data_IF_216227399041
#
_entry.id   IF_216227399041
#
_cell.length_a   1.000
_cell.length_b   1.000
_cell.length_c   1.000
_cell.angle_alpha   90.00
_cell.angle_beta   90.00
_cell.angle_gamma   90.00
#
_symmetry.space_group_name_H-M   'P 1'
#
loop_
_entity.id
_entity.type
_entity.pdbx_description
1 polymer ?
#
# COMPACT_ATOMS: atom_id res chain seq x y z
N UNK A 1 9.96 6.96 16.38
CA UNK A 1 10.48 6.58 14.54
C UNK A 1 9.72 6.95 13.77
N UNK A 2 10.18 7.42 12.97
CA UNK A 2 9.18 7.58 11.66
C UNK A 2 10.33 7.46 10.52
N UNK A 3 10.19 6.14 9.75
CA UNK A 3 10.22 5.70 8.78
C UNK A 3 10.03 6.61 7.08
N UNK A 4 10.56 7.87 6.98
CA UNK A 4 10.09 8.37 5.93
C UNK A 4 11.75 7.77 4.88
N UNK A 5 11.25 6.54 3.79
CA UNK A 5 11.62 6.35 2.86
C UNK A 5 11.49 7.21 1.50
N UNK A 6 12.26 7.82 1.42
CA UNK A 6 12.17 8.61 -0.37
C UNK A 6 13.01 7.16 -1.01
N UNK A 7 11.86 6.64 -2.39
CA UNK A 7 12.60 5.71 -3.08
C UNK A 7 13.58 6.52 -3.89
N UNK A 8 14.82 5.94 -3.75
CA UNK A 8 15.85 6.13 -4.99
C UNK A 8 15.04 5.21 -6.18
N UNK A 9 15.10 5.84 -7.18
CA UNK A 9 14.86 4.94 -8.75
C UNK A 9 16.15 4.26 -9.45
N UNK A 10 17.10 3.93 -8.64
CA UNK A 10 18.34 3.38 -8.72
C UNK A 10 18.06 1.54 -7.41
N UNK A 11 16.83 1.81 -6.73
CA UNK A 11 17.10 0.28 -5.86
C UNK A 11 15.82 -0.11 -6.04
N UNK A 12 15.97 -1.72 -6.25
CA UNK A 12 15.09 -2.49 -7.04
C UNK A 12 13.63 -2.52 -5.79
N UNK A 13 12.68 -2.26 -6.31
CA UNK A 13 11.42 -2.17 -5.90
C UNK A 13 10.76 -3.24 -4.87
N UNK A 14 10.93 -2.93 -3.78
CA UNK A 14 10.65 -4.28 -3.23
C UNK A 14 9.49 -4.83 -3.42
N UNK A 15 9.36 -6.13 -3.36
CA UNK A 15 8.62 -6.84 -3.48
C UNK A 15 7.91 -7.00 -1.85
N UNK A 16 6.79 -6.32 -1.24
CA UNK A 16 6.43 -6.61 0.28
C UNK A 16 5.07 -7.39 0.25
N UNK A 17 5.01 -8.14 1.61
CA UNK A 17 4.17 -9.28 1.60
C UNK A 17 3.50 -8.55 2.83
N UNK A 18 2.07 -8.79 2.16
CA UNK A 18 1.54 -7.91 2.95
C UNK A 18 -0.13 -8.66 3.84
N UNK A 19 -0.57 -8.77 4.98
CA UNK A 19 -1.63 -9.97 5.95
C UNK A 19 -2.62 -8.88 6.32
N UNK A 20 -3.51 -9.61 6.78
CA UNK A 20 -4.81 -8.80 7.18
C UNK A 20 -5.23 -7.25 6.04
N UNK A 21 -5.03 -7.48 4.88
CA UNK A 21 -5.51 -6.26 3.83
C UNK A 21 -6.75 -5.66 3.62
N UNK A 22 -6.81 -4.52 3.83
CA UNK A 22 -8.05 -3.71 3.55
C UNK A 22 -7.56 -2.94 2.01
N UNK A 23 -7.90 -3.27 1.40
CA UNK A 23 -8.24 -2.65 -0.22
C UNK A 23 -9.11 -1.70 -0.52
N UNK A 24 -8.47 -0.43 -0.65
CA UNK A 24 -9.66 0.72 -1.05
C UNK A 24 -9.12 0.75 -2.51
N UNK A 25 -10.49 0.96 -3.26
CA UNK A 25 -10.29 1.85 -4.85
C UNK A 25 -11.22 2.62 -5.05
N UNK A 26 -10.54 3.28 -5.41
CA UNK A 26 -11.34 4.63 -5.51
C UNK A 26 -12.42 5.07 -7.21
N UNK A 27 -13.02 4.81 -7.62
CA UNK A 27 -13.44 4.78 -9.41
C UNK A 27 -14.71 5.84 -9.02
N UNK A 28 -14.75 6.67 -10.24
CA UNK A 28 -16.25 7.75 -10.81
C UNK A 28 -17.43 7.17 -9.74
N UNK A 29 -17.73 6.20 -10.07
CA UNK A 29 -18.97 5.46 -9.31
C UNK A 29 -18.67 5.50 -7.59
N UNK A 30 -17.92 5.73 -7.14
CA UNK A 30 -17.62 6.16 -5.74
C UNK A 30 -16.36 4.65 -4.94
N UNK A 31 -16.65 4.40 -3.69
CA UNK A 31 -15.12 3.62 -3.14
C UNK A 31 -15.81 2.23 -3.57
N UNK A 32 -14.75 1.61 -3.59
CA UNK A 32 -15.34 -0.19 -3.67
C UNK A 32 -13.82 -0.56 -1.98
N UNK A 33 -14.39 -1.67 -1.31
CA UNK A 33 -13.73 -2.04 -0.24
C UNK A 33 -13.80 -3.43 -0.45
N UNK A 34 -12.39 -3.99 -0.14
CA UNK A 34 -12.22 -5.43 -0.43
C UNK A 34 -11.59 -6.14 0.63
N UNK A 35 -11.32 -7.07 1.30
CA UNK A 35 -10.62 -7.69 2.82
C UNK A 35 -9.80 -8.51 1.84
N UNK A 36 -8.60 -8.71 2.44
CA UNK A 36 -7.56 -9.76 1.54
C UNK A 36 -6.98 -10.12 2.63
N UNK A 37 -6.92 -11.68 3.08
CA UNK A 37 -6.23 -12.04 4.04
C UNK A 37 -4.63 -12.31 3.71
N UNK A 38 -4.04 -11.96 2.96
CA UNK A 38 -2.54 -12.13 1.85
C UNK A 38 -2.75 -11.85 1.25
N UNK A 39 -1.57 -10.69 0.83
CA UNK A 39 -1.10 -9.94 -1.04
C UNK A 39 -0.02 -10.57 -0.94
N UNK A 40 0.71 -10.25 -1.84
CA UNK A 40 2.30 -9.44 -2.23
C UNK A 40 2.10 -8.45 -2.77
N UNK A 41 2.08 -7.53 -2.48
CA UNK A 41 2.56 -5.75 -3.36
C UNK A 41 3.50 -5.93 -4.23
N UNK A 42 3.30 -5.74 -5.39
CA UNK A 42 4.20 -5.24 -6.10
C UNK A 42 4.47 -3.76 -6.60
N UNK A 43 6.12 -3.89 -5.44
CA UNK A 43 6.25 -2.30 -5.33
C UNK A 43 6.72 -1.42 -6.90
N UNK A 44 6.11 -1.82 -7.86
CA UNK A 44 6.54 -1.46 -9.29
C UNK A 44 5.11 -0.19 -9.18
N UNK A 45 3.83 -0.30 -9.09
CA UNK A 45 2.85 0.24 -8.98
C UNK A 45 2.58 1.09 -7.83
N UNK A 46 3.70 1.35 -6.86
CA UNK A 46 3.68 2.53 -5.39
C UNK A 46 4.41 3.66 -5.67
N UNK A 47 3.18 4.47 -5.33
CA UNK A 47 3.52 5.90 -5.04
C UNK A 47 4.42 6.45 -3.98
N UNK A 48 3.37 5.86 -2.76
CA UNK A 48 3.95 6.48 -1.33
C UNK A 48 3.16 4.88 -0.71
N UNK A 49 4.38 4.85 0.48
CA UNK A 49 4.16 4.25 1.59
C UNK A 49 4.21 4.59 2.80
N UNK A 50 3.28 5.05 3.35
CA UNK A 50 2.42 5.88 4.55
C UNK A 50 2.36 4.91 5.99
N UNK A 51 3.71 4.89 7.29
CA UNK A 51 3.58 4.26 8.26
C UNK A 51 2.50 4.77 8.90
N UNK A 52 1.74 4.10 9.90
CA UNK A 52 0.81 4.42 10.44
C UNK A 52 -0.92 3.11 10.42
N UNK A 53 -2.05 4.04 10.85
CA UNK A 53 -2.64 3.10 10.93
C UNK A 53 -3.98 3.69 10.11
N UNK A 54 -4.87 2.98 8.90
CA UNK A 54 -5.71 3.30 7.77
C UNK A 54 -6.64 4.71 8.10
N UNK A 55 -7.04 5.24 7.07
CA UNK A 55 -7.61 6.52 7.09
C UNK A 55 -8.81 6.41 7.77
N UNK A 56 -9.52 5.06 8.25
CA UNK A 56 -10.93 4.89 8.93
C UNK A 56 -10.60 4.86 10.45
N UNK A 57 -9.29 5.44 11.09
CA UNK A 57 -9.36 6.17 12.19
C UNK A 57 -9.08 6.74 12.86
#
# INVERSE_FOLDING_TARGET
MTANTTTNPSQPLPLEVLEDVTKFEITPEGRRITKLDKILLNGNNVTMLVPGEGPEK
#
